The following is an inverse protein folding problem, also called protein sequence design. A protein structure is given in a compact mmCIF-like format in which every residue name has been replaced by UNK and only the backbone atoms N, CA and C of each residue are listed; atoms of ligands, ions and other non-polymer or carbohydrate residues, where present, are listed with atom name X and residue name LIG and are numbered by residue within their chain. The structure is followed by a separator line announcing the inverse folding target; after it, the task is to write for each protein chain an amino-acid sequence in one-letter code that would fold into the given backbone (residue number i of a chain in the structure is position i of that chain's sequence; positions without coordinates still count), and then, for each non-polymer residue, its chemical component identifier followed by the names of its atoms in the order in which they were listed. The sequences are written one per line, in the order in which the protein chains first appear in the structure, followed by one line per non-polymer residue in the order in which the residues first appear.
data_IF_433723083692
#
_entry.id   IF_433723083692
#
_cell.length_a   1.000
_cell.length_b   1.000
_cell.length_c   1.000
_cell.angle_alpha   90.00
_cell.angle_beta   90.00
_cell.angle_gamma   90.00
#
_symmetry.space_group_name_H-M   'P 1'
#
loop_
_entity.id
_entity.type
_entity.pdbx_description
1 polymer ?
#
# COMPACT_ATOMS: atom_id res chain seq x y z
N UNK A 1 22.95 -16.83 -12.54
CA UNK A 1 21.50 -16.36 -11.92
C UNK A 1 20.36 -15.75 -13.07
N UNK A 2 19.34 -16.43 -12.84
CA UNK A 2 18.12 -15.62 -13.42
C UNK A 2 18.11 -14.26 -12.41
N UNK A 3 17.48 -13.61 -13.31
CA UNK A 3 16.75 -12.54 -12.63
C UNK A 3 15.27 -13.31 -11.64
N UNK A 4 15.06 -12.70 -10.42
CA UNK A 4 13.81 -13.14 -9.59
C UNK A 4 12.55 -12.68 -11.03
N UNK A 5 11.28 -13.49 -10.90
CA UNK A 5 10.32 -13.04 -11.64
C UNK A 5 9.82 -11.81 -11.36
N UNK A 6 8.91 -10.92 -12.30
CA UNK A 6 8.31 -9.74 -11.94
C UNK A 6 7.22 -10.01 -11.48
N UNK A 7 6.74 -10.01 -10.39
CA UNK A 7 5.53 -9.87 -9.56
C UNK A 7 4.31 -8.98 -9.16
N UNK A 8 3.37 -8.74 -9.58
CA UNK A 8 2.00 -8.31 -9.24
C UNK A 8 2.01 -7.66 -7.84
N UNK A 9 1.67 -6.17 -7.17
CA UNK A 9 1.93 -6.32 -5.87
C UNK A 9 0.89 -5.25 -5.63
N UNK A 10 0.03 -5.36 -4.86
CA UNK A 10 -1.38 -4.56 -4.39
C UNK A 10 -0.84 -4.02 -2.74
N UNK A 11 -0.52 -2.63 -3.21
CA UNK A 11 -0.06 -1.73 -1.82
C UNK A 11 -1.54 -0.50 -1.54
N UNK A 12 -2.00 -0.45 -0.17
CA UNK A 12 -2.70 0.24 0.06
C UNK A 12 -1.42 1.70 1.01
N UNK A 13 -2.40 2.88 0.17
CA UNK A 13 -1.62 4.29 0.55
C UNK A 13 -3.39 4.52 1.94
N UNK A 14 -2.41 5.13 2.37
CA UNK A 14 -4.05 6.01 3.46
C UNK A 14 -3.12 7.31 3.89
N UNK A 15 -4.08 8.22 4.38
CA UNK A 15 -3.46 9.37 4.90
C UNK A 15 -4.57 10.47 5.31
N UNK A 16 -4.28 10.80 6.78
CA UNK A 16 -5.54 11.88 7.58
C UNK A 16 -4.88 12.73 7.86
N UNK A 17 -3.55 12.79 8.05
CA UNK A 17 -2.88 14.18 8.08
C UNK A 17 -2.29 14.82 7.53
N UNK A 18 -2.52 16.72 7.07
CA UNK A 18 -1.81 17.05 6.68
C UNK A 18 -2.32 17.38 5.37
N UNK A 19 -1.53 17.86 4.14
CA UNK A 19 -2.17 17.20 2.95
C UNK A 19 -2.41 16.47 2.36
N UNK A 20 -3.36 15.66 2.61
CA UNK A 20 -3.48 13.78 2.00
C UNK A 20 -3.21 13.56 0.87
N UNK A 21 -4.05 14.89 -0.04
CA UNK A 21 -4.01 14.58 -1.40
C UNK A 21 -2.53 14.32 -2.10
N UNK A 22 -1.38 15.58 -1.36
CA UNK A 22 -0.14 15.38 -1.83
C UNK A 22 0.51 14.23 -1.15
N UNK A 23 0.21 14.11 -0.11
CA UNK A 23 0.60 12.69 0.18
C UNK A 23 0.70 11.14 -0.42
N UNK A 24 -0.48 11.15 -0.68
CA UNK A 24 -1.24 9.90 -1.83
C UNK A 24 -0.33 10.03 -3.25
N UNK A 25 -0.07 11.22 -3.69
CA UNK A 25 0.49 11.59 -4.88
C UNK A 25 1.99 11.25 -4.81
N UNK A 26 2.71 11.69 -3.59
CA UNK A 26 4.06 11.67 -3.56
C UNK A 26 3.98 9.84 -3.18
N UNK A 27 3.81 9.13 -1.90
CA UNK A 27 3.27 7.83 -2.66
C UNK A 27 3.75 7.00 -4.71
N UNK A 28 2.66 7.86 -4.95
CA UNK A 28 2.79 6.93 -6.02
C UNK A 28 3.88 7.57 -6.85
N UNK A 29 4.23 8.66 -6.78
CA UNK A 29 5.23 8.50 -7.81
C UNK A 29 6.85 8.10 -7.22
N UNK A 30 6.83 8.41 -5.86
CA UNK A 30 8.01 7.10 -5.08
C UNK A 30 7.99 6.07 -5.34
N UNK A 31 6.84 5.07 -5.19
CA UNK A 31 6.62 3.52 -5.85
C UNK A 31 6.97 3.05 -6.90
N UNK A 32 6.55 4.86 -7.89
CA UNK A 32 6.49 4.48 -8.88
C UNK A 32 8.31 4.27 -9.54
N UNK A 33 9.18 4.67 -8.55
CA UNK A 33 10.77 5.39 -8.36
C UNK A 33 11.60 4.42 -7.70
N UNK A 34 11.45 3.19 -7.23
CA UNK A 34 12.13 2.19 -6.49
C UNK A 34 12.24 1.19 -7.59
N UNK A 35 13.88 0.75 -7.14
CA UNK A 35 14.35 -0.56 -7.93
C UNK A 35 13.66 -1.52 -7.83
N UNK A 36 14.00 -2.10 -9.76
CA UNK A 36 12.87 -2.87 -10.56
C UNK A 36 11.35 -2.73 -10.35
N UNK A 37 10.81 -1.67 -9.63
CA UNK A 37 9.49 -1.60 -9.42
C UNK A 37 8.98 -0.73 -10.56
N UNK A 38 7.75 -0.55 -10.66
CA UNK A 38 6.95 0.09 -11.50
C UNK A 38 5.75 0.49 -11.13
N UNK A 39 4.82 1.20 -11.29
CA UNK A 39 3.48 1.57 -11.34
C UNK A 39 3.04 1.48 -12.33
N UNK A 40 1.77 0.26 -12.37
CA UNK A 40 0.98 0.24 -13.12
C UNK A 40 -0.34 0.70 -12.72
N UNK A 41 -0.73 0.67 -12.18
CA UNK A 41 -2.50 1.34 -11.98
C UNK A 41 -2.27 1.71 -10.40
N UNK A 42 -3.75 2.58 -10.76
CA UNK A 42 -3.71 3.05 -8.94
C UNK A 42 -5.51 3.68 -9.27
N UNK A 43 -6.22 2.84 -8.02
CA UNK A 43 -7.92 2.90 -7.82
C UNK A 43 -8.18 4.56 -7.75
N UNK A 44 -9.36 4.90 -7.95
CA UNK A 44 -10.02 5.81 -7.07
C UNK A 44 -9.81 6.15 -5.81
N UNK A 45 -9.59 7.45 -5.62
CA UNK A 45 -9.19 8.39 -4.29
C UNK A 45 -10.95 8.05 -3.42
N UNK A 46 -10.79 7.33 -2.50
CA UNK A 46 -11.69 7.04 -1.64
C UNK A 46 -11.96 8.09 -0.31
N UNK A 47 -12.84 8.86 0.41
CA UNK A 47 -12.26 8.98 1.68
C UNK A 47 -13.48 7.89 2.32
N UNK A 48 -12.49 7.54 3.57
CA UNK A 48 -12.94 6.96 4.51
C UNK A 48 -12.87 7.23 6.22
N UNK A 49 -13.99 7.05 6.80
CA UNK A 49 -13.64 7.22 8.45
C UNK A 49 -12.24 6.14 8.92
N UNK A 50 -11.90 7.21 10.13
CA UNK A 50 -10.82 5.94 10.84
C UNK A 50 -11.27 5.01 11.37
N UNK A 51 -10.50 3.81 11.70
CA UNK A 51 -11.03 2.55 11.88
C UNK A 51 -10.08 2.42 13.67
N UNK A 52 -10.30 1.91 14.38
CA UNK A 52 -10.12 1.79 16.02
C UNK A 52 -10.61 2.80 16.53
N UNK A 53 -9.97 2.99 18.24
CA UNK A 53 -10.82 3.20 19.14
C UNK A 53 -10.34 5.00 19.41
N UNK A 54 -8.84 5.32 18.28
CA UNK A 54 -8.85 6.53 18.82
C UNK A 54 -9.43 7.26 17.92
N UNK A 55 -10.43 8.80 18.48
CA UNK A 55 -11.10 9.53 17.34
C UNK A 55 -10.22 10.66 16.89
N UNK A 56 -10.51 10.38 15.40
CA UNK A 56 -9.06 11.01 14.54
C UNK A 56 -9.75 11.31 13.26
N UNK A 57 -9.29 12.12 12.68
CA UNK A 57 -10.04 12.57 11.02
C UNK A 57 -10.24 11.87 9.98
N UNK A 58 -11.05 11.92 9.03
CA UNK A 58 -11.20 11.15 8.03
C UNK A 58 -9.94 10.57 6.93
N UNK A 59 -9.53 9.66 6.71
CA UNK A 59 -8.67 9.02 5.52
C UNK A 59 -8.77 8.92 4.46
N UNK A 60 -7.99 9.89 3.46
CA UNK A 60 -8.32 9.36 2.13
C UNK A 60 -7.02 7.98 1.98
N UNK A 61 -7.95 7.11 1.54
CA UNK A 61 -7.41 6.01 0.98
C UNK A 61 -7.41 5.75 -0.97
N UNK A 62 -6.38 4.92 -1.06
CA UNK A 62 -5.85 4.65 -2.02
C UNK A 62 -5.46 3.11 -2.22
N UNK A 63 -5.27 1.98 -3.74
CA UNK A 63 -4.57 1.14 -3.44
C UNK A 63 -4.16 1.55 -5.07
N UNK A 64 -2.65 0.93 -4.41
CA UNK A 64 -1.78 0.66 -5.80
C UNK A 64 -1.29 -0.25 -6.82
N UNK A 65 -1.97 -0.98 -7.92
CA UNK A 65 -1.27 -1.77 -8.74
C UNK A 65 0.82 -1.72 -8.96
N UNK A 66 1.37 -2.33 -8.57
CA UNK A 66 2.91 -2.17 -8.75
C UNK A 66 3.24 -3.77 -9.58
N UNK A 67 4.18 -3.69 -10.44
CA UNK A 67 5.02 -4.58 -10.95
C UNK A 67 6.23 -4.71 -10.29
N UNK A 68 6.85 -5.59 -9.73
CA UNK A 68 8.33 -5.18 -8.98
C UNK A 68 9.06 -6.51 -8.66
N UNK A 69 10.50 -6.94 -9.61
CA UNK A 69 10.96 -7.93 -9.38
C UNK A 69 11.61 -8.35 -7.59
N UNK A 70 11.67 -6.95 -6.38
CA UNK A 70 12.37 -7.50 -5.13
C UNK A 70 11.44 -8.45 -4.27
N UNK A 71 12.19 -8.91 -3.62
CA UNK A 71 11.57 -9.54 -2.48
C UNK A 71 10.17 -8.49 -1.29
N UNK A 72 9.29 -9.32 -0.90
CA UNK A 72 8.64 -8.97 -0.38
C UNK A 72 8.61 -8.07 0.51
N UNK A 73 9.79 -8.63 1.68
CA UNK A 73 10.95 -7.66 2.69
C UNK A 73 11.64 -6.45 2.28
N UNK A 74 12.19 -6.52 0.65
CA UNK A 74 12.84 -5.32 0.68
C UNK A 74 12.01 -4.30 -0.07
N UNK A 75 10.74 -4.68 -0.69
CA UNK A 75 9.73 -3.52 -0.72
C UNK A 75 8.85 -3.02 0.60
N UNK A 76 8.96 -3.94 1.51
CA UNK A 76 8.08 -3.31 2.88
C UNK A 76 9.33 -2.33 3.12
N UNK A 77 10.55 -2.57 3.33
CA UNK A 77 12.02 -1.47 4.06
C UNK A 77 11.35 -0.17 2.73
N UNK A 78 11.54 -0.71 1.58
CA UNK A 78 11.32 0.69 0.86
C UNK A 78 9.99 1.66 1.00
N UNK A 79 8.85 0.93 1.43
CA UNK A 79 7.33 1.18 1.99
C UNK A 79 7.97 2.05 3.47
N UNK A 80 8.51 1.62 4.27
CA UNK A 80 8.59 2.63 5.65
C UNK A 80 9.56 3.50 5.30
N UNK A 81 10.64 3.55 4.77
CA UNK A 81 11.52 4.65 4.36
C UNK A 81 10.08 5.67 3.51
N UNK A 82 9.51 5.71 3.08
CA UNK A 82 8.42 6.48 2.44
C UNK A 82 7.68 6.77 3.38
N UNK A 83 7.08 6.44 4.28
CA UNK A 83 6.32 6.93 5.24
C UNK A 83 7.17 7.82 6.25
N UNK A 84 8.51 7.67 6.22
CA UNK A 84 9.65 8.49 7.12
C UNK A 84 9.75 9.29 6.35
N UNK A 85 9.87 9.38 5.40
CA UNK A 85 10.05 11.09 4.66
C UNK A 85 9.13 12.04 4.45
N UNK A 86 8.00 11.28 4.72
CA UNK A 86 6.72 11.78 5.26
C UNK A 86 6.35 12.16 6.66
N UNK A 87 7.11 12.32 7.22
CA UNK A 87 6.81 12.09 8.84
C UNK A 87 5.82 11.58 9.50
N UNK A 88 6.01 10.28 9.01
CA UNK A 88 5.30 9.35 10.03
C UNK A 88 6.06 8.76 11.20
N UNK A 89 5.70 9.06 12.09
CA UNK A 89 6.38 9.27 13.80
C UNK A 89 4.93 7.65 14.50
N UNK A 90 6.07 6.69 14.83
CA UNK A 90 4.80 5.69 14.97
C UNK A 90 5.01 5.61 16.30
N UNK A 91 4.23 6.67 16.88
CA UNK A 91 4.13 6.67 18.37
C UNK A 91 2.76 5.78 18.41
N UNK A 92 1.37 6.76 18.99
CA UNK A 92 0.52 5.88 19.05
C UNK A 92 -0.45 5.06 18.42
N UNK A 93 -0.37 3.86 19.01
CA UNK A 93 -0.72 2.96 17.91
C UNK A 93 -2.39 3.22 17.34
N UNK A 94 -2.80 2.93 16.12
CA UNK A 94 -4.42 3.55 15.40
C UNK A 94 -4.18 4.93 15.74
N UNK A 95 -2.89 6.29 16.17
CA UNK A 95 -2.99 7.13 15.70
C UNK A 95 -3.07 7.89 14.48
N UNK A 96 -3.17 8.71 14.30
CA UNK A 96 -3.28 10.09 12.95
C UNK A 96 -1.61 9.98 11.86
N UNK A 97 -2.02 10.09 10.60
CA UNK A 97 -0.84 9.52 10.24
C UNK A 97 -0.64 10.48 8.62
N UNK A 98 0.76 10.78 8.80
CA UNK A 98 0.99 11.67 7.26
C UNK A 98 0.79 10.97 6.15
N UNK A 99 1.66 9.61 6.04
CA UNK A 99 1.40 8.78 4.89
C UNK A 99 1.40 7.00 5.70
N UNK A 100 0.66 5.98 5.22
CA UNK A 100 0.74 4.39 5.43
C UNK A 100 0.73 4.13 4.36
N UNK A 101 1.53 2.78 4.25
CA UNK A 101 1.57 2.22 3.40
C UNK A 101 1.27 0.41 3.31
N UNK A 102 0.67 -0.32 3.55
CA UNK A 102 0.77 -1.59 3.87
C UNK A 102 0.58 -2.30 2.05
N UNK A 103 1.17 -3.56 2.57
CA UNK A 103 1.48 -4.64 1.53
C UNK A 103 0.23 -5.53 1.62
N UNK A 104 -0.95 -5.81 0.99
CA UNK A 104 -1.91 -6.68 0.37
C UNK A 104 -2.01 -7.61 0.32
N UNK A 105 -1.01 -7.80 -1.32
CA UNK A 105 -1.11 -8.92 -1.74
C UNK A 105 0.39 -8.88 -2.84
N UNK A 106 0.70 -10.13 -3.24
CA UNK A 106 2.29 -10.20 -3.64
C UNK A 106 2.21 -11.15 -4.52
N UNK A 107 1.58 -11.10 -6.01
CA UNK A 107 1.28 -12.53 -6.26
C UNK A 107 1.13 -13.55 -6.09
N UNK A 108 1.53 -14.95 -5.88
CA UNK A 108 1.16 -15.88 -5.29
C UNK A 108 1.78 -16.36 -3.71
N UNK A 109 2.97 -15.12 -3.15
CA UNK A 109 3.42 -15.20 -2.37
C UNK A 109 2.15 -15.58 -0.72
N UNK A 110 2.61 -16.10 0.06
CA UNK A 110 2.51 -16.34 1.58
C UNK A 110 3.62 -15.95 2.36
N UNK A 111 3.83 -14.86 2.78
CA UNK A 111 4.79 -14.89 3.75
C UNK A 111 4.07 -14.38 5.23
N UNK A 112 4.94 -15.24 6.43
CA UNK A 112 4.32 -15.12 7.80
C UNK A 112 5.76 -14.65 8.42
N UNK A 113 5.93 -13.64 8.68
CA UNK A 113 7.30 -12.78 9.34
C UNK A 113 6.72 -11.90 10.52
N UNK A 114 7.98 -11.53 11.16
CA UNK A 114 7.72 -10.95 12.05
C UNK A 114 7.95 -9.19 11.19
N UNK A 115 6.23 -8.74 11.28
CA UNK A 115 6.42 -7.24 11.07
C UNK A 115 5.40 -7.11 9.01
N UNK A 116 6.10 -8.75 8.81
CA UNK A 116 5.43 -8.80 7.13
C UNK A 116 4.14 -10.33 7.24
N UNK A 117 3.03 -9.76 6.90
CA UNK A 117 2.31 -10.54 6.33
C UNK A 117 1.15 -10.86 5.27
N UNK A 118 1.77 -11.66 4.45
CA UNK A 118 0.76 -11.56 2.66
C UNK A 118 0.24 -12.84 2.93
N UNK A 119 -0.88 -12.96 2.00
CA UNK A 119 -2.07 -11.28 2.10
C UNK A 119 -2.21 -10.70 3.19
N UNK A 120 -2.40 -9.75 3.38
CA UNK A 120 -2.89 -8.48 4.22
C UNK A 120 -3.71 -9.43 5.02
N UNK A 121 -3.81 -9.46 6.78
CA UNK A 121 -4.40 -9.89 7.28
C UNK A 121 -6.33 -9.49 7.41
N UNK A 122 -6.15 -8.13 7.29
CA UNK A 122 -7.24 -7.37 7.29
C UNK A 122 -8.09 -7.05 5.89
N UNK A 123 -7.74 -7.80 4.87
CA UNK A 123 -7.85 -7.60 3.62
C UNK A 123 -9.63 -8.60 3.75
N UNK A 124 -9.72 -9.18 3.93
CA UNK A 124 -11.29 -9.89 4.31
C UNK A 124 -11.77 -8.80 5.22
N UNK A 125 -11.39 -7.31 5.81
CA UNK A 125 -11.89 -7.36 7.31
C UNK A 125 -12.63 -5.76 6.33
N UNK A 126 -11.56 -5.34 5.16
CA UNK A 126 -11.47 -4.10 4.91
C UNK A 126 -12.71 -3.96 3.52
N UNK A 127 -14.12 -3.42 3.63
CA UNK A 127 -14.69 -3.70 2.33
C UNK A 127 -14.31 -2.44 1.24
N UNK A 128 -13.51 -1.22 1.69
CA UNK A 128 -12.79 -0.76 0.62
C UNK A 128 -11.81 -0.93 0.05
N UNK A 129 -10.93 -1.72 0.59
CA UNK A 129 -9.63 -2.60 0.19
C UNK A 129 -10.43 -3.59 -1.11
N UNK A 130 -11.37 -4.53 -0.63
CA UNK A 130 -11.84 -5.51 -1.51
C UNK A 130 -12.09 -4.52 -2.59
N UNK A 131 -13.19 -3.55 -2.83
CA UNK A 131 -13.52 -2.71 -3.88
C UNK A 131 -12.30 -2.15 -4.60
N UNK A 132 -10.96 -1.65 -4.08
CA UNK A 132 -9.84 -1.50 -4.91
C UNK A 132 -9.17 -2.60 -5.42
N UNK A 133 -9.12 -3.59 -4.75
CA UNK A 133 -8.74 -4.40 -5.82
C UNK A 133 -9.24 -4.91 -7.07
N UNK A 134 -10.40 -4.86 -6.43
CA UNK A 134 -11.55 -5.22 -7.97
C UNK A 134 -11.56 -4.42 -9.11
N UNK A 135 -11.40 -3.22 -8.77
CA UNK A 135 -11.56 -1.97 -9.67
C UNK A 135 -10.30 -2.23 -10.57
N UNK A 136 -8.61 -2.52 -9.65
CA UNK A 136 -7.25 -2.47 -10.52
C UNK A 136 -7.59 -4.08 -11.06
N UNK A 137 -7.74 -4.88 -10.45
CA UNK A 137 -8.07 -6.31 -11.44
C UNK A 137 -9.13 -5.72 -12.76
N UNK A 138 -9.52 -5.18 -12.82
CA UNK A 138 -10.87 -4.62 -13.96
C UNK A 138 -9.64 -4.07 -14.91
N UNK A 139 -9.10 -2.85 -14.67
CA UNK A 139 -7.87 -1.80 -15.08
C UNK A 139 -7.17 -2.74 -15.82
N UNK A 140 -5.98 -3.47 -14.88
CA UNK A 140 -5.17 -4.04 -15.26
C UNK A 140 -5.33 -5.56 -14.95
N UNK A 141 -5.88 -6.68 -16.17
CA UNK A 141 -6.28 -7.63 -15.77
C UNK A 141 -5.00 -8.58 -15.48
N UNK A 142 -5.12 -9.93 -15.25
CA UNK A 142 -3.61 -10.52 -15.31
C UNK A 142 -4.01 -10.95 -16.33
N UNK A 143 -2.50 -11.23 -16.65
CA UNK A 143 -2.05 -11.87 -18.14
C UNK A 143 -2.39 -13.28 -18.18
N UNK A 144 -3.65 -13.94 -18.41
CA UNK A 144 -3.80 -15.15 -18.86
C UNK A 144 -2.07 -15.82 -19.47
#
# INVERSE_FOLDING_TARGET
MSSPPVERVYVALGSNVGDRAAHLAFARERLGALPDTRLVAASQVEETAALGPVPQGRFLNQMVLLETSLPPRELLLGLLELERERGRDRGERWGPRTLDLDIVRYGDWVVSEPGLTVPHPELPNRDFWRREVAELEALSPARA
#
